data_IF_575732976983
#
_entry.id   IF_575732976983
#
_cell.length_a   1.000
_cell.length_b   1.000
_cell.length_c   1.000
_cell.angle_alpha   90.00
_cell.angle_beta   90.00
_cell.angle_gamma   90.00
#
_symmetry.space_group_name_H-M   'P 1'
#
loop_
_entity.id
_entity.type
_entity.pdbx_description
1 polymer ?
#
# COMPACT_ATOMS: atom_id res chain seq x y z
N UNK A 1 -24.88 5.32 4.44
CA UNK A 1 -23.26 5.17 5.43
C UNK A 1 -22.89 6.26 5.83
N UNK A 2 -23.07 6.54 6.67
CA UNK A 2 -21.64 7.79 7.13
C UNK A 2 -20.12 7.70 6.54
N UNK A 3 -19.67 8.66 6.01
CA UNK A 3 -18.72 9.05 5.88
C UNK A 3 -17.57 9.90 7.28
N UNK A 4 -17.71 8.53 8.09
CA UNK A 4 -16.62 8.72 9.52
C UNK A 4 -15.22 9.02 9.07
N UNK A 5 -14.64 10.12 9.33
CA UNK A 5 -12.77 9.69 9.28
C UNK A 5 -12.26 8.43 10.09
N UNK A 6 -11.20 8.24 9.49
CA UNK A 6 -10.94 6.57 10.30
C UNK A 6 -10.08 7.30 11.46
N UNK A 7 -9.95 7.34 12.94
CA UNK A 7 -10.23 7.89 14.28
C UNK A 7 -9.22 6.84 15.14
N UNK A 8 -8.81 6.16 14.79
CA UNK A 8 -8.12 4.83 15.10
C UNK A 8 -6.32 5.04 15.27
N UNK A 9 -5.95 5.96 14.34
CA UNK A 9 -4.95 6.26 13.94
C UNK A 9 -4.31 7.87 14.15
N UNK A 10 -2.75 7.49 14.61
CA UNK A 10 -1.77 8.89 14.53
C UNK A 10 -2.03 9.75 13.05
N UNK A 11 -2.52 10.90 12.75
CA UNK A 11 -2.80 11.78 11.90
C UNK A 11 -1.22 12.47 11.37
N UNK A 12 -0.63 11.88 10.79
CA UNK A 12 0.15 12.45 10.00
C UNK A 12 -0.36 13.24 9.23
N UNK A 13 -0.06 14.55 8.20
CA UNK A 13 -0.55 15.09 7.12
C UNK A 13 0.14 13.80 6.43
N UNK A 14 1.01 13.39 5.73
CA UNK A 14 0.87 12.11 4.32
C UNK A 14 -0.42 11.42 4.90
N UNK A 15 0.05 10.71 6.04
CA UNK A 15 -1.76 9.88 6.34
C UNK A 15 -2.97 10.58 5.72
N UNK A 16 -2.99 11.57 6.25
CA UNK A 16 -4.47 12.31 6.12
C UNK A 16 -4.68 12.57 5.09
N UNK A 17 -3.67 12.92 3.60
CA UNK A 17 -3.50 12.92 2.24
C UNK A 17 -4.03 11.88 1.89
N UNK A 18 -3.09 10.59 1.88
CA UNK A 18 -3.30 9.28 1.73
C UNK A 18 -5.00 8.62 2.03
N UNK A 19 -5.27 9.15 3.33
CA UNK A 19 -6.72 8.67 3.58
C UNK A 19 -7.52 9.36 2.45
N UNK A 20 -7.89 10.80 2.18
CA UNK A 20 -8.62 11.38 1.27
C UNK A 20 -8.70 10.71 0.08
N UNK A 21 -7.52 9.62 -0.49
CA UNK A 21 -7.31 9.07 -1.57
C UNK A 21 -8.77 8.15 -1.68
N UNK A 22 -8.59 7.18 -0.47
CA UNK A 22 -9.92 6.48 -0.45
C UNK A 22 -11.33 6.86 0.05
N UNK A 23 -11.52 8.31 -0.28
CA UNK A 23 -13.00 9.06 -0.42
C UNK A 23 -14.05 7.93 -0.64
N UNK A 24 -15.03 8.10 -0.42
CA UNK A 24 -16.36 6.91 -0.99
C UNK A 24 -16.17 7.69 -2.46
N UNK A 25 -16.82 9.07 -2.30
CA UNK A 25 -16.34 9.80 -3.68
C UNK A 25 -15.64 9.38 -5.00
N UNK A 26 -14.64 8.94 -4.47
CA UNK A 26 -13.72 8.54 -5.53
C UNK A 26 -13.85 7.14 -6.24
N UNK A 27 -14.99 6.06 -5.41
CA UNK A 27 -14.66 4.96 -5.96
C UNK A 27 -15.91 4.61 -6.78
N UNK A 28 -15.39 4.53 -8.32
CA UNK A 28 -15.73 4.10 -9.71
C UNK A 28 -15.56 2.81 -9.86
N UNK A 29 -16.10 2.29 -11.20
CA UNK A 29 -15.99 1.11 -11.95
C UNK A 29 -14.50 0.55 -11.87
N UNK A 30 -14.00 -0.70 -11.20
CA UNK A 30 -12.75 -0.65 -10.86
C UNK A 30 -11.33 -0.20 -9.73
N UNK A 31 -12.14 0.59 -9.53
CA UNK A 31 -11.71 2.09 -8.46
C UNK A 31 -10.43 2.22 -9.26
N UNK A 32 -10.48 2.77 -10.41
CA UNK A 32 -9.91 3.36 -11.31
C UNK A 32 -9.42 4.90 -10.71
N UNK A 33 -10.36 5.67 -10.20
CA UNK A 33 -9.57 7.43 -9.85
C UNK A 33 -9.16 6.79 -8.62
N UNK A 34 -9.09 6.48 -7.62
CA UNK A 34 -8.40 6.10 -6.78
C UNK A 34 -6.62 4.94 -7.05
N UNK A 35 -6.75 4.56 -7.83
CA UNK A 35 -5.71 4.11 -8.85
C UNK A 35 -4.82 5.54 -9.36
N UNK A 36 -5.44 6.39 -10.24
CA UNK A 36 -4.99 7.15 -10.72
C UNK A 36 -5.04 8.76 -9.86
N UNK A 37 -5.26 8.34 -8.58
CA UNK A 37 -4.63 9.37 -7.29
C UNK A 37 -3.81 8.76 -6.61
N UNK A 38 -3.36 7.54 -6.40
CA UNK A 38 -2.38 6.63 -5.63
C UNK A 38 -1.06 7.11 -6.27
N UNK A 39 -0.68 7.34 -8.49
CA UNK A 39 0.04 7.68 -8.80
C UNK A 39 0.88 8.71 -8.52
N UNK A 40 1.30 9.63 -7.99
CA UNK A 40 2.05 10.24 -7.31
C UNK A 40 2.47 9.82 -6.06
N UNK A 41 2.08 9.29 -5.37
CA UNK A 41 2.56 8.63 -4.03
C UNK A 41 3.99 7.58 -4.64
N UNK A 42 3.16 6.71 -5.68
CA UNK A 42 4.33 5.42 -6.49
C UNK A 42 5.29 6.52 -6.52
N UNK A 43 5.13 7.61 -7.65
CA UNK A 43 6.08 8.31 -8.32
C UNK A 43 7.02 9.25 -7.33
N UNK A 44 6.69 9.70 -5.76
CA UNK A 44 7.07 10.39 -4.50
C UNK A 44 8.23 8.75 -4.09
N UNK A 45 7.84 8.01 -3.87
CA UNK A 45 8.18 6.71 -3.91
C UNK A 45 9.36 6.46 -4.17
N UNK A 46 9.23 6.34 -5.51
CA UNK A 46 10.42 6.35 -6.69
C UNK A 46 11.26 7.29 -6.75
N UNK A 47 10.89 8.20 -6.48
CA UNK A 47 12.19 8.97 -6.15
C UNK A 47 12.89 9.39 -5.14
N UNK A 48 12.43 9.02 -3.78
CA UNK A 48 12.57 8.73 -2.23
C UNK A 48 13.68 7.57 -2.63
N UNK A 49 13.60 6.30 -3.26
CA UNK A 49 14.79 5.15 -3.30
C UNK A 49 15.47 5.55 -4.10
N UNK A 50 15.41 6.45 -5.89
CA UNK A 50 16.24 7.28 -6.05
C UNK A 50 17.26 7.94 -5.39
N UNK A 51 17.04 8.61 -4.40
CA UNK A 51 17.86 9.63 -3.89
C UNK A 51 18.18 9.19 -2.54
N UNK A 52 17.85 7.74 -1.82
CA UNK A 52 18.35 7.06 -0.92
C UNK A 52 17.53 7.19 0.53
N UNK A 53 16.72 8.04 0.21
CA UNK A 53 15.35 8.21 1.04
C UNK A 53 14.84 6.69 1.63
N UNK A 54 15.31 6.28 1.78
CA UNK A 54 14.47 4.77 2.31
C UNK A 54 13.57 5.04 3.26
N UNK A 55 13.70 5.62 4.21
CA UNK A 55 12.75 5.80 5.21
C UNK A 55 11.40 6.19 4.53
N UNK A 56 11.47 7.28 4.10
CA UNK A 56 10.91 7.93 3.13
C UNK A 56 9.71 6.86 2.32
N UNK A 57 10.71 5.95 1.58
CA UNK A 57 9.78 5.56 0.34
C UNK A 57 9.10 4.13 1.63
N UNK A 58 9.64 3.88 2.51
CA UNK A 58 9.12 2.76 3.54
C UNK A 58 8.07 3.40 3.81
N UNK A 59 7.71 4.30 4.35
CA UNK A 59 6.83 5.32 5.08
C UNK A 59 5.49 5.47 4.53
N UNK A 60 5.53 6.04 2.96
CA UNK A 60 4.67 6.00 1.90
C UNK A 60 4.53 4.16 1.45
N UNK A 61 4.71 3.79 1.08
CA UNK A 61 4.41 2.57 1.24
C UNK A 61 3.57 1.51 2.21
N UNK A 62 3.91 1.77 3.67
CA UNK A 62 3.21 1.15 4.52
C UNK A 62 1.71 1.68 4.66
N UNK A 63 1.90 3.27 4.83
CA UNK A 63 0.78 4.01 4.72
C UNK A 63 -0.08 3.95 3.53
N UNK A 64 0.12 3.70 3.06
CA UNK A 64 -0.94 3.30 1.62
C UNK A 64 -1.31 2.01 1.70
N UNK A 65 -0.73 1.03 1.94
CA UNK A 65 -0.95 -0.15 2.03
C UNK A 65 -2.24 -0.47 3.58
N UNK A 66 -2.26 -0.19 4.65
CA UNK A 66 -2.35 0.38 5.98
C UNK A 66 -3.98 1.04 5.20
N UNK A 67 -4.09 2.03 4.63
CA UNK A 67 -5.12 3.17 4.33
C UNK A 67 -5.93 2.05 3.43
N UNK A 68 -5.09 1.20 2.13
CA UNK A 68 -5.59 0.44 1.28
C UNK A 68 -6.47 -0.89 1.88
N UNK A 69 -6.04 -1.47 2.62
CA UNK A 69 -6.77 -2.96 3.83
C UNK A 69 -7.86 -2.13 4.24
N UNK A 70 -7.97 -0.79 5.21
CA UNK A 70 -8.92 -0.36 5.18
C UNK A 70 -9.83 -0.45 4.27
N UNK A 71 -10.24 0.50 3.75
CA UNK A 71 -10.46 0.90 2.83
C UNK A 71 -11.02 0.26 1.71
N UNK A 72 -10.79 -0.82 1.75
CA UNK A 72 -11.17 -2.13 0.84
C UNK A 72 -12.20 -3.16 1.24
N UNK A 73 -11.75 -2.80 3.04
CA UNK A 73 -13.48 -3.81 3.60
C UNK A 73 -14.14 -2.74 3.94
N UNK A 74 -14.04 -1.57 4.36
CA UNK A 74 -14.94 -0.60 5.26
C UNK A 74 -15.68 -0.07 3.88
N UNK A 75 -15.01 0.60 2.71
CA UNK A 75 -15.49 1.11 1.72
C UNK A 75 -16.45 -0.29 0.89
N UNK A 76 -16.44 -1.36 1.28
CA UNK A 76 -16.41 -2.56 0.53
C UNK A 76 -16.70 -2.41 -0.67
N UNK A 77 -15.28 -2.20 -1.34
CA UNK A 77 -14.80 -1.95 -2.64
C UNK A 77 -14.42 -3.51 -3.16
N UNK A 78 -14.52 -4.21 -2.72
CA UNK A 78 -14.95 -5.42 -3.39
C UNK A 78 -16.56 -5.57 -4.03
N UNK A 79 -17.11 -5.02 -3.87
CA UNK A 79 -18.72 -4.49 -5.12
C UNK A 79 -18.37 -3.77 -6.35
N UNK A 80 -17.21 -3.26 -6.30
CA UNK A 80 -17.37 -2.08 -7.53
C UNK A 80 -15.82 -2.76 -8.71
N UNK A 81 -16.17 -3.76 -8.51
CA UNK A 81 -15.23 -5.07 -9.36
C UNK A 81 -15.29 -6.26 -9.62
N UNK A 82 -15.63 -6.73 -10.89
CA UNK A 82 -16.22 -8.01 -11.20
C UNK A 82 -14.57 -9.01 -11.18
N UNK A 83 -13.48 -8.65 -11.59
CA UNK A 83 -12.08 -9.33 -11.77
C UNK A 83 -10.73 -8.44 -11.45
N UNK A 84 -10.30 -7.40 -11.98
CA UNK A 84 -9.82 -6.26 -11.92
C UNK A 84 -9.92 -5.04 -11.04
N UNK A 85 -9.16 -5.03 -9.64
CA UNK A 85 -9.09 -3.95 -8.64
C UNK A 85 -7.78 -3.11 -8.77
N UNK A 86 -8.22 -1.90 -9.82
CA UNK A 86 -7.03 -1.15 -9.97
C UNK A 86 -6.11 -1.00 -9.45
N UNK A 87 -6.26 -0.32 -8.16
CA UNK A 87 -5.37 -0.02 -7.11
C UNK A 87 -4.41 -0.90 -6.50
N UNK A 88 -4.50 -2.29 -6.85
CA UNK A 88 -3.67 -2.91 -6.40
C UNK A 88 -2.81 -3.07 -7.11
N UNK A 89 -2.99 -3.18 -8.78
CA UNK A 89 -1.83 -2.99 -9.70
C UNK A 89 -0.80 -1.56 -9.32
N UNK A 90 -1.04 -0.56 -8.59
CA UNK A 90 -0.36 0.42 -8.26
C UNK A 90 0.34 0.20 -7.23
N UNK A 91 -0.24 -0.54 -6.07
CA UNK A 91 0.36 -0.98 -4.97
C UNK A 91 1.69 -2.05 -5.12
N UNK A 92 1.46 -3.18 -6.24
CA UNK A 92 2.41 -3.68 -7.14
C UNK A 92 3.48 -2.98 -7.07
N UNK A 93 3.48 -2.50 -8.06
CA UNK A 93 4.74 -1.46 -8.63
C UNK A 93 5.51 -1.03 -7.69
N UNK A 94 4.56 -0.41 -6.73
CA UNK A 94 5.31 0.26 -5.35
C UNK A 94 6.67 -0.64 -4.39
N UNK A 95 5.48 -1.90 -4.72
CA UNK A 95 6.28 -2.92 -3.84
C UNK A 95 7.41 -3.61 -4.77
N UNK A 96 7.43 -3.68 -6.18
CA UNK A 96 8.64 -3.94 -6.68
C UNK A 96 9.73 -3.22 -6.84
N UNK A 97 9.28 -1.85 -7.54
CA UNK A 97 10.33 -1.20 -6.87
C UNK A 97 11.10 -0.93 -5.69
N UNK A 98 10.52 -1.07 -4.43
CA UNK A 98 10.89 -1.44 -3.31
C UNK A 98 12.04 -2.85 -3.26
N UNK A 99 11.59 -3.50 -3.70
CA UNK A 99 12.27 -4.83 -3.45
C UNK A 99 13.46 -5.03 -4.68
N UNK A 100 13.07 -4.39 -5.98
CA UNK A 100 14.36 -4.04 -6.51
C UNK A 100 15.26 -2.88 -5.73
N UNK A 101 15.20 -1.91 -5.15
CA UNK A 101 16.04 -1.08 -4.26
C UNK A 101 16.81 -1.85 -3.18
N UNK A 102 15.70 -2.96 -2.81
CA UNK A 102 16.68 -3.99 -1.75
C UNK A 102 17.66 -4.75 -2.73
N UNK A 103 17.49 -5.87 -3.59
CA UNK A 103 18.25 -6.09 -4.13
C UNK A 103 19.36 -5.34 -4.87
N UNK A 104 19.53 -4.31 -5.20
CA UNK A 104 20.37 -3.47 -5.72
C UNK A 104 21.32 -3.43 -4.72
N UNK A 105 21.07 -3.65 -3.30
CA UNK A 105 21.83 -3.15 -2.05
C UNK A 105 22.10 -1.74 -1.54
N UNK A 106 22.54 -1.59 -0.81
CA UNK A 106 22.76 -0.23 0.03
C UNK A 106 21.38 0.07 0.69
N UNK A 107 20.47 -0.83 0.93
CA UNK A 107 18.84 -0.72 1.49
C UNK A 107 19.18 -0.77 3.52
N UNK A 108 19.02 0.43 4.47
CA UNK A 108 19.32 0.22 5.70
C UNK A 108 18.36 -1.15 6.00
N UNK A 109 19.08 -2.12 6.97
CA UNK A 109 18.50 -3.54 7.39
C UNK A 109 17.33 -2.67 8.47
N UNK A 110 17.36 -1.41 9.26
CA UNK A 110 16.11 -0.96 9.86
C UNK A 110 15.02 -1.18 8.84
N UNK A 111 15.39 -0.43 8.09
CA UNK A 111 14.04 -0.18 7.12
C UNK A 111 13.34 -1.38 6.43
N UNK A 112 14.20 -2.20 6.08
CA UNK A 112 14.22 -4.20 5.78
C UNK A 112 13.01 -4.50 7.08
N UNK A 113 13.91 -4.07 7.78
CA UNK A 113 12.61 -5.39 9.55
C UNK A 113 11.62 -4.43 9.61
N UNK A 114 11.40 -2.62 9.59
CA UNK A 114 10.22 -2.54 9.31
C UNK A 114 9.12 -2.29 8.72
N UNK A 115 9.72 -2.70 7.05
CA UNK A 115 8.65 -3.65 6.12
C UNK A 115 8.60 -4.79 6.22
N UNK A 116 9.18 -6.01 7.12
CA UNK A 116 8.82 -7.04 7.00
C UNK A 116 7.83 -7.03 8.59
N UNK A 117 8.21 -6.30 9.39
CA UNK A 117 6.64 -6.16 10.54
C UNK A 117 5.65 -5.29 10.09
N UNK A 118 5.19 -4.30 9.12
CA UNK A 118 4.41 -4.36 8.12
C UNK A 118 3.85 -4.72 7.83
N UNK A 119 4.87 -5.67 6.46
CA UNK A 119 4.02 -6.41 6.09
C UNK A 119 3.10 -7.85 6.90
N UNK A 120 3.85 -8.10 7.56
CA UNK A 120 3.40 -9.44 8.59
C UNK A 120 2.10 -8.43 9.31
N UNK A 121 1.91 -7.68 10.32
CA UNK A 121 0.90 -6.63 10.35
C UNK A 121 -0.14 -6.83 9.39
N UNK A 122 -0.32 -6.56 7.99
CA UNK A 122 -1.11 -6.64 7.25
C UNK A 122 -1.36 -7.76 6.91
N UNK A 123 -1.11 -8.97 6.55
CA UNK A 123 -1.06 -10.20 6.99
C UNK A 123 -2.24 -10.39 7.66
N UNK A 124 -2.97 -10.43 8.75
CA UNK A 124 -3.79 -10.05 9.94
C UNK A 124 -4.69 -9.38 9.83
N UNK A 125 -4.73 -8.56 8.68
CA UNK A 125 -5.87 -7.97 8.51
C UNK A 125 -7.21 -8.86 7.30
N UNK A 126 -8.13 -7.96 7.71
CA UNK A 126 -9.53 -9.12 7.03
C UNK A 126 -9.20 -9.09 5.83
N UNK A 127 -9.02 -7.78 4.87
CA UNK A 127 -8.83 -7.55 3.62
C UNK A 127 -7.55 -8.39 3.09
N UNK A 128 -6.96 -9.11 4.03
CA UNK A 128 -5.91 -10.19 3.45
C UNK A 128 -6.46 -11.30 3.69
N UNK A 129 -6.83 -11.35 4.48
CA UNK A 129 -7.28 -13.18 5.95
C UNK A 129 -8.25 -13.61 4.22
N UNK A 130 -9.42 -12.72 4.07
CA UNK A 130 -10.45 -12.92 3.37
C UNK A 130 -10.33 -12.63 2.07
N UNK A 131 -9.93 -11.70 1.56
CA UNK A 131 -9.83 -11.26 0.08
C UNK A 131 -8.07 -11.50 -0.67
N UNK A 132 -6.97 -11.22 0.04
CA UNK A 132 -5.71 -11.38 -0.41
C UNK A 132 -5.02 -10.06 -0.79
N UNK A 133 -5.95 -8.99 -0.05
CA UNK A 133 -5.74 -7.71 -0.79
C UNK A 133 -4.70 -6.35 0.83
N UNK A 134 -3.95 -6.18 0.01
CA UNK A 134 -2.85 -5.94 -1.21
C UNK A 134 -2.73 -7.50 -1.60
N UNK A 135 -2.51 -7.60 -3.19
CA UNK A 135 -2.06 -8.55 -3.63
C UNK A 135 -0.53 -8.73 -3.73
N UNK A 136 -0.21 -7.21 -3.63
CA UNK A 136 1.31 -6.84 -3.20
C UNK A 136 2.06 -7.32 -1.98
N UNK A 137 1.49 -8.02 -1.24
CA UNK A 137 2.06 -8.58 0.20
C UNK A 137 2.28 -9.66 -0.47
N UNK A 138 1.93 -10.77 -1.35
CA UNK A 138 2.21 -11.49 -2.25
C UNK A 138 3.62 -12.03 -2.81
N UNK A 139 3.94 -10.51 -3.32
CA UNK A 139 5.44 -10.42 -3.64
C UNK A 139 6.52 -10.35 -3.32
N UNK A 140 6.38 -9.73 -1.62
CA UNK A 140 6.92 -9.49 -1.18
C UNK A 140 7.24 -10.83 0.12
N UNK A 141 6.38 -12.00 -0.21
CA UNK A 141 6.86 -13.28 0.41
C UNK A 141 7.54 -14.16 -0.57
N UNK A 142 7.34 -13.86 -1.22
CA UNK A 142 7.90 -14.73 -2.54
C UNK A 142 9.06 -13.79 -2.64
N UNK A 143 9.71 -12.93 -2.97
CA UNK A 143 10.66 -12.29 -2.16
C UNK A 143 11.70 -12.89 -1.16
N UNK A 144 10.98 -12.77 -0.24
CA UNK A 144 11.51 -13.49 1.18
C UNK A 144 11.74 -14.58 1.37
N UNK A 145 10.86 -15.62 0.50
CA UNK A 145 11.03 -17.25 0.05
C UNK A 145 12.28 -17.81 -1.25
N UNK A 146 12.66 -16.62 -1.67
CA UNK A 146 13.97 -16.65 -2.78
C UNK A 146 14.95 -16.41 -1.87
N UNK A 147 15.66 -15.41 -0.96
CA UNK A 147 16.47 -15.14 0.17
C UNK A 147 16.87 -16.43 1.03
N UNK A 148 16.37 -17.33 0.95
CA UNK A 148 16.54 -18.25 1.42
C UNK A 148 17.79 -19.62 0.92
#
# INVERSE_FOLDING_TARGET
MDNKPRTDIERTLLKTEIEAVFHKRNIDSDCDTIARLLEPYRKTLCESLRQGNHADAVTILLEVFESLSYHFVQGEHYDYFDDMYSPDYVCQDMMKAVIDAIKSGHFPTEEVQRLKDGMEKLKHTEAYEEYGVPFAIGEWERFQGDED
#
